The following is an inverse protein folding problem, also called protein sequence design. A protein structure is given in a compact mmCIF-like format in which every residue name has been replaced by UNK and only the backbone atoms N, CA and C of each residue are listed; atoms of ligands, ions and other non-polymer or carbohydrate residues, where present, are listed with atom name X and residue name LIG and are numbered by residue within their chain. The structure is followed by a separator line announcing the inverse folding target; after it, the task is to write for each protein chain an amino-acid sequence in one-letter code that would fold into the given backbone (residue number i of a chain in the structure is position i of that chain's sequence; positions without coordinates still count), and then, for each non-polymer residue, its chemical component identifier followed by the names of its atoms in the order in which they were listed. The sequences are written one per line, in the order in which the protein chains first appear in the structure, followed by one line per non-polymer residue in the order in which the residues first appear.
data_IF_273427204817
#
_entry.id   IF_273427204817
#
_cell.length_a   1.000
_cell.length_b   1.000
_cell.length_c   1.000
_cell.angle_alpha   90.00
_cell.angle_beta   90.00
_cell.angle_gamma   90.00
#
_symmetry.space_group_name_H-M   'P 1'
#
loop_
_entity.id
_entity.type
_entity.pdbx_description
1 polymer ?
#
# COMPACT_ATOMS: atom_id res chain seq x y z
N UNK A 1 33.93 -50.22 22.21
CA UNK A 1 34.11 -48.70 21.85
C UNK A 1 32.62 -48.07 21.52
N UNK A 2 31.80 -47.22 22.03
CA UNK A 2 30.97 -46.81 22.04
C UNK A 2 30.92 -46.25 21.17
N UNK A 3 30.57 -45.54 20.43
CA UNK A 3 30.50 -43.93 19.58
C UNK A 3 29.98 -42.76 20.73
N UNK A 4 30.10 -41.56 20.60
CA UNK A 4 29.66 -40.28 21.46
C UNK A 4 28.57 -40.09 21.23
N UNK A 5 27.70 -39.48 22.08
CA UNK A 5 26.29 -39.51 21.44
C UNK A 5 26.09 -37.59 22.21
N UNK A 6 26.13 -36.82 21.05
CA UNK A 6 26.52 -35.82 20.74
C UNK A 6 24.41 -35.36 21.52
N UNK A 7 24.41 -34.46 22.30
CA UNK A 7 23.48 -33.84 23.32
C UNK A 7 23.53 -32.26 22.66
N UNK A 8 22.09 -32.23 21.69
CA UNK A 8 22.28 -30.64 21.29
C UNK A 8 21.50 -30.23 22.10
N UNK A 9 21.30 -29.12 23.16
CA UNK A 9 20.84 -28.40 24.17
C UNK A 9 19.72 -27.27 23.56
N UNK A 10 18.75 -26.76 23.33
CA UNK A 10 17.64 -26.01 23.13
C UNK A 10 17.66 -25.36 23.96
N UNK A 11 18.20 -23.94 24.01
CA UNK A 11 17.71 -22.67 24.97
C UNK A 11 16.82 -22.34 24.61
N UNK A 12 15.24 -22.04 25.16
CA UNK A 12 14.32 -21.47 25.00
C UNK A 12 14.95 -19.87 25.93
N UNK A 13 14.99 -19.24 25.55
CA UNK A 13 14.68 -17.72 26.20
C UNK A 13 13.44 -17.01 25.71
N UNK A 14 12.57 -17.42 26.71
CA UNK A 14 11.39 -16.77 27.16
C UNK A 14 11.72 -15.24 27.60
N UNK A 15 11.68 -14.42 27.01
CA UNK A 15 11.68 -12.96 27.66
C UNK A 15 9.93 -12.92 28.04
N UNK A 16 9.96 -11.84 29.18
CA UNK A 16 8.18 -11.82 29.42
C UNK A 16 8.05 -10.12 28.55
N UNK A 17 7.26 -9.68 27.73
CA UNK A 17 6.84 -8.65 27.10
C UNK A 17 6.07 -8.36 28.48
N UNK A 18 6.55 -6.98 28.58
CA UNK A 18 5.89 -5.98 29.69
C UNK A 18 4.86 -5.22 28.58
N UNK A 19 3.18 -5.14 29.07
CA UNK A 19 2.43 -4.47 28.03
C UNK A 19 2.51 -3.37 28.91
N UNK A 20 2.83 -2.30 27.57
CA UNK A 20 2.87 -1.13 27.86
C UNK A 20 1.52 -0.75 26.94
N UNK A 21 0.57 -0.29 27.21
CA UNK A 21 -0.93 0.23 26.98
C UNK A 21 -0.87 1.55 26.36
N UNK A 22 -0.95 1.43 24.90
CA UNK A 22 -1.25 2.59 24.43
C UNK A 22 -2.39 2.15 23.26
N UNK A 23 -3.94 3.37 23.67
CA UNK A 23 -4.92 3.58 22.64
C UNK A 23 -4.97 3.05 21.41
N UNK A 24 -6.42 1.93 21.47
CA UNK A 24 -6.64 1.42 20.40
C UNK A 24 -7.01 2.38 19.43
N UNK A 25 -7.13 2.23 18.55
CA UNK A 25 -7.49 2.51 17.16
C UNK A 25 -9.07 1.95 16.62
N UNK A 26 -9.84 2.16 17.44
CA UNK A 26 -11.11 1.55 18.01
C UNK A 26 -12.65 2.28 17.01
N UNK A 27 -12.73 1.37 16.29
CA UNK A 27 -14.16 1.24 15.89
C UNK A 27 -14.90 2.57 15.90
N UNK A 28 -15.57 3.15 15.08
CA UNK A 28 -17.08 3.98 14.97
C UNK A 28 -17.73 3.03 13.94
N UNK A 29 -18.05 2.03 14.41
CA UNK A 29 -19.62 1.47 14.29
C UNK A 29 -20.36 1.97 14.75
N UNK A 30 -22.02 2.59 14.40
CA UNK A 30 -22.35 3.05 14.99
C UNK A 30 -23.61 2.47 14.37
N UNK A 31 -25.09 1.30 14.59
CA UNK A 31 -25.87 1.09 13.73
C UNK A 31 -27.23 1.35 14.98
N UNK A 32 -28.14 1.44 14.45
CA UNK A 32 -29.89 2.21 15.40
C UNK A 32 -30.12 3.30 15.25
N UNK A 33 -31.49 3.51 15.12
CA UNK A 33 -32.23 2.74 14.99
C UNK A 33 -33.85 3.36 14.20
N UNK A 34 -34.88 2.97 13.49
CA UNK A 34 -36.26 3.17 12.76
C UNK A 34 -36.78 4.37 13.42
N UNK A 35 -37.29 5.07 12.35
CA UNK A 35 -38.85 5.38 12.33
C UNK A 35 -39.55 5.96 11.00
N UNK A 36 -40.28 5.37 10.49
CA UNK A 36 -41.17 6.09 9.50
C UNK A 36 -41.35 6.60 7.93
N UNK A 37 -41.62 5.68 7.35
CA UNK A 37 -42.36 6.25 5.70
C UNK A 37 -42.02 7.36 4.96
N UNK A 38 -42.72 6.59 3.88
CA UNK A 38 -42.18 7.35 2.13
C UNK A 38 -41.58 7.46 1.14
N UNK A 39 -41.81 6.72 0.63
CA UNK A 39 -41.29 6.27 -1.11
C UNK A 39 -40.65 7.58 -1.57
N UNK A 40 -39.14 7.04 -2.06
CA UNK A 40 -37.75 8.17 -2.82
C UNK A 40 -37.25 7.07 -3.88
N UNK A 41 -37.00 7.28 -4.99
CA UNK A 41 -35.96 6.78 -5.41
C UNK A 41 -34.63 7.34 -5.37
N UNK A 42 -33.59 6.52 -5.06
CA UNK A 42 -32.39 6.99 -5.17
C UNK A 42 -31.36 7.59 -3.73
N UNK A 43 -32.02 7.13 -3.03
CA UNK A 43 -30.88 7.23 -1.62
C UNK A 43 -29.22 6.95 -2.31
N UNK A 44 -28.31 7.89 -2.44
CA UNK A 44 -27.01 7.57 -2.70
C UNK A 44 -26.47 6.75 -1.24
N UNK A 45 -26.20 5.57 -0.72
CA UNK A 45 -25.88 5.12 0.20
C UNK A 45 -24.64 5.66 0.19
N UNK A 46 -24.23 6.32 1.00
CA UNK A 46 -23.39 6.66 2.69
C UNK A 46 -22.01 6.83 2.01
N UNK A 47 -21.89 8.13 1.51
CA UNK A 47 -20.12 8.63 1.62
C UNK A 47 -20.50 8.89 3.51
N UNK A 48 -19.01 8.26 3.93
CA UNK A 48 -18.86 8.46 5.47
C UNK A 48 -18.77 10.01 5.40
N UNK A 49 -19.76 10.46 6.57
CA UNK A 49 -19.96 12.24 6.42
C UNK A 49 -18.54 13.18 6.57
N UNK A 50 -18.59 13.97 6.14
CA UNK A 50 -17.01 14.82 5.63
C UNK A 50 -16.65 14.87 7.14
N UNK A 51 -16.85 14.93 8.40
CA UNK A 51 -16.43 15.15 9.55
C UNK A 51 -15.60 13.62 9.49
N UNK A 52 -15.56 12.99 9.13
CA UNK A 52 -14.54 11.64 8.94
C UNK A 52 -13.51 11.60 7.60
N UNK A 53 -13.93 12.44 6.98
CA UNK A 53 -13.09 12.56 5.65
C UNK A 53 -11.98 14.07 6.70
N UNK A 54 -12.48 14.65 7.29
CA UNK A 54 -11.87 15.85 8.19
C UNK A 54 -10.60 15.29 9.17
N UNK A 55 -11.32 14.29 9.57
CA UNK A 55 -10.11 13.32 10.34
C UNK A 55 -9.28 12.83 9.83
N UNK A 56 -9.34 12.40 8.53
CA UNK A 56 -8.16 11.53 7.56
C UNK A 56 -7.54 12.82 7.33
N UNK A 57 -7.11 14.26 7.36
CA UNK A 57 -6.09 14.62 7.17
C UNK A 57 -5.28 14.91 7.90
N UNK A 58 -5.00 14.19 8.92
CA UNK A 58 -4.01 14.25 10.24
C UNK A 58 -2.80 14.16 9.10
N UNK A 59 -1.85 14.86 9.76
CA UNK A 59 -0.63 14.47 9.11
C UNK A 59 0.23 12.58 8.84
N UNK A 60 0.90 12.53 8.20
CA UNK A 60 1.74 11.03 8.12
C UNK A 60 2.36 10.75 9.20
N UNK A 61 2.40 9.78 9.66
CA UNK A 61 3.45 9.74 11.05
C UNK A 61 4.58 9.77 10.33
N UNK A 62 5.45 10.66 10.91
CA UNK A 62 6.55 10.82 10.35
C UNK A 62 7.67 9.48 10.43
N UNK A 63 8.64 9.16 9.49
CA UNK A 63 9.58 8.32 9.40
C UNK A 63 10.15 8.01 10.58
N UNK A 64 10.64 7.26 10.90
CA UNK A 64 11.89 7.12 12.04
C UNK A 64 13.41 7.44 11.84
N UNK A 65 13.85 8.49 12.63
CA UNK A 65 15.08 8.39 12.45
C UNK A 65 15.84 7.25 11.60
N UNK A 66 17.02 7.58 10.60
CA UNK A 66 17.54 6.48 9.77
C UNK A 66 16.48 5.75 9.16
N UNK A 67 15.48 5.72 8.95
CA UNK A 67 14.35 5.13 7.80
C UNK A 67 14.75 5.38 6.44
N UNK A 68 14.99 4.48 5.61
CA UNK A 68 16.02 4.72 4.51
C UNK A 68 14.41 5.48 3.52
N UNK A 69 14.28 5.95 2.89
CA UNK A 69 14.10 6.83 1.35
C UNK A 69 13.91 5.41 0.31
N UNK A 70 12.79 5.60 0.31
CA UNK A 70 12.58 4.34 -1.07
C UNK A 70 11.07 4.41 -2.08
N UNK A 71 11.33 4.86 -2.84
CA UNK A 71 10.37 4.62 -4.31
C UNK A 71 10.11 3.44 -4.74
N UNK A 72 8.31 3.31 -5.00
CA UNK A 72 8.39 1.89 -5.95
C UNK A 72 8.34 2.69 -7.19
N UNK A 73 8.77 2.20 -8.23
CA UNK A 73 8.62 2.29 -9.55
C UNK A 73 8.60 1.07 -10.46
N UNK A 74 8.26 1.40 -11.71
CA UNK A 74 7.09 -0.07 -12.58
C UNK A 74 7.92 -0.81 -12.17
N UNK A 75 6.20 -1.54 -12.10
CA UNK A 75 5.87 -2.79 -11.48
C UNK A 75 5.31 -3.81 -12.80
N UNK A 76 5.64 -4.28 -13.58
CA UNK A 76 4.91 -5.17 -14.51
C UNK A 76 4.74 -6.41 -14.14
N UNK A 77 3.43 -6.69 -15.02
CA UNK A 77 2.55 -8.06 -14.84
C UNK A 77 2.30 -7.86 -16.40
N UNK A 78 3.24 -9.60 -16.89
CA UNK A 78 3.22 -9.57 -18.24
C UNK A 78 2.16 -10.64 -18.41
N UNK A 79 1.47 -10.76 -19.46
CA UNK A 79 0.26 -12.22 -19.45
C UNK A 79 -1.12 -11.70 -19.07
N UNK A 80 -1.89 -12.86 -18.83
CA UNK A 80 -3.30 -12.99 -18.31
C UNK A 80 -3.40 -13.56 -17.04
N UNK A 81 -4.21 -12.37 -16.03
CA UNK A 81 -4.27 -13.13 -14.79
C UNK A 81 -5.59 -12.56 -14.06
N UNK A 82 -5.98 -13.05 -12.69
CA UNK A 82 -7.18 -12.56 -12.29
C UNK A 82 -7.11 -11.01 -12.40
N UNK A 83 -6.19 -10.62 -12.25
CA UNK A 83 -5.97 -8.96 -12.54
C UNK A 83 -6.09 -8.36 -13.68
N UNK A 84 -6.50 -9.02 -14.59
CA UNK A 84 -6.03 -8.27 -16.43
C UNK A 84 -8.24 -8.34 -16.93
N UNK A 85 -8.65 -7.92 -16.31
CA UNK A 85 -9.98 -7.75 -16.92
C UNK A 85 -10.16 -5.95 -17.61
N UNK A 86 -10.54 -6.19 -18.48
CA UNK A 86 -11.08 -5.34 -19.92
C UNK A 86 -11.92 -4.82 -19.44
N UNK A 87 -11.47 -3.33 -19.82
CA UNK A 87 -12.58 -2.54 -19.46
C UNK A 87 -11.88 -1.52 -17.90
N UNK A 88 -10.52 -2.36 -16.80
CA UNK A 88 -9.83 -2.10 -15.93
C UNK A 88 -10.12 -0.31 -15.92
N UNK A 89 -10.33 0.49 -14.94
CA UNK A 89 -10.04 1.61 -14.85
C UNK A 89 -8.48 2.40 -15.19
N UNK A 90 -7.56 1.67 -14.61
CA UNK A 90 -6.41 1.29 -15.03
C UNK A 90 -5.25 0.28 -15.14
N UNK A 91 -4.24 0.50 -15.57
CA UNK A 91 -3.66 -0.85 -15.96
C UNK A 91 -3.22 -1.40 -14.31
N UNK A 92 -3.23 -2.92 -14.66
CA UNK A 92 -3.00 -3.64 -13.45
C UNK A 92 -1.58 -3.30 -12.78
N UNK A 93 -0.43 -3.22 -13.65
CA UNK A 93 1.07 -2.88 -13.13
C UNK A 93 0.89 -0.92 -12.16
N UNK A 94 0.03 -0.14 -12.46
CA UNK A 94 -0.21 0.58 -12.00
C UNK A 94 -1.38 0.41 -10.64
N UNK A 95 -1.85 -0.55 -10.50
CA UNK A 95 -2.98 -0.91 -9.44
C UNK A 95 -1.79 -1.81 -8.48
N UNK A 96 -1.09 -2.58 -8.88
CA UNK A 96 -0.06 -2.75 -8.14
C UNK A 96 0.84 -2.14 -7.57
N UNK A 97 1.51 -1.19 -8.36
CA UNK A 97 2.24 -0.31 -7.63
C UNK A 97 1.38 0.50 -6.23
N UNK A 98 0.27 1.15 -6.63
CA UNK A 98 -0.68 2.38 -6.22
C UNK A 98 -0.54 0.80 -4.10
N UNK A 99 -0.67 -0.55 -4.75
CA UNK A 99 -1.54 -1.07 -3.23
C UNK A 99 0.05 -1.09 -2.21
N UNK A 100 1.87 -1.39 -3.02
CA UNK A 100 2.52 -1.38 -2.46
C UNK A 100 2.84 -0.48 -1.97
N UNK A 101 2.91 0.73 -2.47
CA UNK A 101 3.22 2.24 -2.10
C UNK A 101 1.88 2.85 -0.66
N UNK A 102 1.41 1.95 -0.99
CA UNK A 102 0.06 2.11 0.33
C UNK A 102 0.44 1.47 1.37
N UNK A 103 0.85 0.18 1.58
CA UNK A 103 1.70 -0.67 2.10
C UNK A 103 2.80 0.48 2.64
N UNK A 104 3.56 0.63 2.06
CA UNK A 104 4.57 1.71 2.43
C UNK A 104 4.44 2.57 3.53
N UNK A 105 3.46 3.04 2.43
CA UNK A 105 2.98 4.71 3.01
C UNK A 105 2.82 4.41 4.81
N UNK A 106 2.24 3.49 5.36
CA UNK A 106 1.50 3.04 6.39
C UNK A 106 2.76 2.93 7.33
N UNK A 107 3.57 2.70 6.70
CA UNK A 107 5.28 1.98 7.66
C UNK A 107 5.63 3.34 8.30
N UNK A 108 6.39 2.98 9.27
CA UNK A 108 7.42 4.37 9.78
C UNK A 108 9.07 4.05 9.44
N UNK A 109 9.29 2.46 9.80
CA UNK A 109 9.97 2.29 9.22
C UNK A 109 11.28 2.45 8.28
N UNK A 110 10.01 2.57 7.02
CA UNK A 110 10.51 3.22 5.30
C UNK A 110 9.91 4.75 5.21
N UNK A 111 10.97 5.55 4.80
CA UNK A 111 10.58 6.93 4.23
C UNK A 111 9.73 6.55 2.76
N UNK A 112 9.01 6.01 2.64
CA UNK A 112 8.18 6.48 1.01
C UNK A 112 8.35 7.81 0.45
N UNK A 113 8.56 7.65 -0.93
CA UNK A 113 8.86 8.47 -1.90
C UNK A 113 8.35 8.44 -3.24
N UNK A 114 7.24 9.38 -2.91
CA UNK A 114 6.38 9.12 -4.50
C UNK A 114 6.96 9.56 -5.83
N UNK A 115 7.04 8.89 -6.61
CA UNK A 115 7.44 9.32 -7.86
C UNK A 115 5.79 9.20 -8.59
N UNK A 116 5.63 8.48 -9.09
CA UNK A 116 4.04 8.11 -10.37
C UNK A 116 3.39 9.38 -10.14
N UNK A 117 3.06 9.68 -9.01
CA UNK A 117 1.67 10.50 -8.80
C UNK A 117 2.50 12.25 -9.40
N UNK A 118 1.62 12.89 -9.64
CA UNK A 118 1.67 14.43 -10.35
C UNK A 118 2.43 14.45 -11.34
N UNK A 119 3.21 13.57 -11.74
CA UNK A 119 4.31 13.36 -13.24
C UNK A 119 3.70 14.88 -13.71
N UNK A 120 2.51 14.56 -14.63
CA UNK A 120 1.89 15.93 -14.95
C UNK A 120 1.60 16.78 -14.32
N UNK A 121 1.24 17.24 -13.38
CA UNK A 121 1.49 18.69 -12.73
C UNK A 121 2.92 18.96 -12.83
N UNK A 122 3.81 18.40 -12.04
CA UNK A 122 5.06 18.67 -11.82
C UNK A 122 5.79 19.03 -13.25
N UNK A 123 5.15 18.36 -14.35
CA UNK A 123 5.65 18.48 -15.46
C UNK A 123 5.07 20.06 -15.95
N UNK A 124 3.96 20.27 -15.77
CA UNK A 124 3.29 21.86 -16.11
C UNK A 124 3.99 22.68 -15.05
N UNK A 125 4.19 22.81 -13.85
CA UNK A 125 4.94 23.54 -13.25
C UNK A 125 6.37 23.99 -13.52
N UNK A 126 7.09 22.95 -14.04
CA UNK A 126 8.39 23.11 -14.72
C UNK A 126 8.60 23.82 -15.54
N UNK A 127 7.26 23.83 -16.87
CA UNK A 127 7.46 24.71 -18.09
C UNK A 127 6.59 25.99 -17.67
N UNK A 128 6.29 26.21 -16.22
CA UNK A 128 5.97 27.81 -16.47
C UNK A 128 4.16 27.49 -16.52
N UNK A 129 3.57 26.29 -16.92
CA UNK A 129 1.95 26.03 -17.50
C UNK A 129 1.00 26.51 -16.01
N UNK A 130 0.10 26.53 -16.37
CA UNK A 130 -0.76 26.57 -15.06
C UNK A 130 -1.24 25.17 -14.81
N UNK A 131 -1.13 24.61 -13.43
CA UNK A 131 -1.85 23.14 -13.02
C UNK A 131 -2.96 23.30 -13.71
N UNK A 132 -3.22 21.39 -13.96
CA UNK A 132 -4.46 20.95 -14.29
C UNK A 132 -5.39 21.66 -13.16
N UNK A 133 -7.13 21.90 -13.00
CA UNK A 133 -7.55 21.93 -12.55
C UNK A 133 -7.73 20.75 -11.47
N UNK A 134 -8.08 21.40 -9.82
CA UNK A 134 -8.09 20.19 -8.48
C UNK A 134 -6.62 19.62 -8.31
N UNK A 135 -5.66 19.71 -9.53
CA UNK A 135 -4.19 19.14 -8.97
C UNK A 135 -3.76 19.89 -7.71
N UNK A 136 -3.13 18.79 -6.80
CA UNK A 136 -2.41 19.78 -6.03
C UNK A 136 -1.30 20.43 -5.75
N UNK A 137 -0.62 20.93 -4.82
CA UNK A 137 0.63 21.73 -5.15
C UNK A 137 1.99 20.03 -5.33
N UNK A 138 2.82 20.48 -5.96
CA UNK A 138 3.69 18.80 -6.30
C UNK A 138 4.54 18.75 -5.30
N UNK A 139 5.13 20.49 -4.74
CA UNK A 139 5.91 20.16 -3.47
C UNK A 139 7.41 19.77 -3.84
N UNK A 140 8.94 19.65 -3.33
CA UNK A 140 9.58 19.50 -2.82
C UNK A 140 9.89 17.67 -2.66
N UNK A 141 9.85 16.78 -3.69
CA UNK A 141 10.55 15.39 -3.29
C UNK A 141 11.62 15.19 -2.53
N UNK A 142 11.90 14.63 -1.98
CA UNK A 142 13.27 14.41 -0.74
C UNK A 142 14.54 13.56 -1.53
N UNK A 143 14.16 13.27 -2.52
CA UNK A 143 14.46 12.00 -3.76
C UNK A 143 14.29 10.96 -3.03
N UNK A 144 14.48 9.66 -3.51
CA UNK A 144 14.53 8.14 -3.63
C UNK A 144 16.19 8.17 -2.78
N UNK A 145 16.49 6.92 -2.21
CA UNK A 145 17.69 6.83 -1.77
C UNK A 145 17.85 5.12 -2.59
N UNK A 146 16.19 4.26 -2.33
CA UNK A 146 16.41 2.99 -3.05
C UNK A 146 14.83 3.02 -4.01
N UNK A 147 14.71 2.43 -5.05
CA UNK A 147 14.16 2.45 -5.75
C UNK A 147 13.50 0.60 -6.20
N UNK A 148 11.85 0.21 -5.75
CA UNK A 148 11.49 -0.98 -5.77
C UNK A 148 11.25 -1.34 -7.39
N UNK A 149 11.65 -2.05 -8.04
CA UNK A 149 11.16 -2.41 -9.54
C UNK A 149 11.12 -4.08 -9.94
N UNK A 150 10.15 -3.98 -10.10
CA UNK A 150 9.81 -5.76 -10.28
C UNK A 150 8.41 -5.95 -11.91
N UNK A 151 8.92 -7.43 -12.10
CA UNK A 151 8.00 -7.43 -13.02
C UNK A 151 7.43 -9.40 -12.77
N UNK A 152 6.01 -9.03 -12.86
CA UNK A 152 5.44 -10.55 -12.64
C UNK A 152 5.37 -11.22 -14.33
N UNK A 153 6.04 -12.65 -14.46
CA UNK A 153 6.01 -13.42 -15.32
C UNK A 153 5.52 -14.85 -14.95
N UNK A 154 4.25 -15.00 -16.08
CA UNK A 154 3.74 -16.28 -15.87
C UNK A 154 4.75 -17.65 -16.45
N UNK A 155 4.76 -18.69 -15.42
CA UNK A 155 6.21 -19.33 -15.46
C UNK A 155 5.37 -21.23 -15.11
N UNK A 156 4.83 -21.25 -16.43
CA UNK A 156 3.62 -22.80 -16.53
C UNK A 156 2.85 -22.51 -15.91
N UNK A 157 1.78 -24.04 -16.07
CA UNK A 157 -0.05 -24.13 -15.78
C UNK A 157 0.23 -23.45 -14.46
N UNK A 158 1.13 -24.15 -13.51
CA UNK A 158 0.65 -23.83 -11.82
C UNK A 158 0.98 -22.21 -11.63
N UNK A 159 1.74 -21.57 -12.39
CA UNK A 159 1.47 -19.78 -11.78
C UNK A 159 2.47 -19.23 -12.44
N UNK A 160 3.25 -18.24 -11.76
CA UNK A 160 4.05 -17.48 -12.23
C UNK A 160 4.98 -16.95 -11.09
N UNK A 161 6.07 -15.82 -11.41
CA UNK A 161 6.91 -15.27 -10.70
C UNK A 161 7.03 -14.03 -10.74
N UNK A 162 7.05 -13.72 -9.27
CA UNK A 162 7.16 -12.21 -8.96
C UNK A 162 8.83 -12.20 -8.71
N UNK A 163 9.33 -11.08 -9.82
CA UNK A 163 10.85 -11.14 -9.79
C UNK A 163 10.75 -9.43 -9.39
N UNK A 164 11.57 -9.19 -8.24
CA UNK A 164 12.03 -7.71 -7.80
C UNK A 164 13.38 -7.37 -7.41
N UNK A 165 13.30 -6.47 -7.35
CA UNK A 165 14.99 -5.86 -7.40
C UNK A 165 14.85 -4.68 -7.04
N UNK A 166 15.32 -4.60 -5.85
CA UNK A 166 16.00 -2.94 -5.16
C UNK A 166 17.20 -2.33 -5.86
N UNK A 167 16.63 -1.26 -6.12
CA UNK A 167 18.10 -0.54 -6.84
C UNK A 167 18.53 0.56 -6.60
N UNK A 168 20.00 0.82 -6.18
CA UNK A 168 20.19 2.48 -5.80
C UNK A 168 19.65 3.39 -6.71
N UNK A 169 19.10 4.39 -6.10
CA UNK A 169 18.77 5.46 -7.37
C UNK A 169 19.82 6.16 -8.21
N UNK A 170 21.33 7.04 -6.98
CA UNK A 170 22.36 7.14 -8.02
C UNK A 170 22.84 6.50 -8.69
N UNK A 171 22.99 5.28 -8.67
CA UNK A 171 23.91 4.53 -9.42
C UNK A 171 23.37 3.95 -10.56
N UNK A 172 22.40 3.02 -10.06
CA UNK A 172 21.84 2.66 -10.55
C UNK A 172 21.60 0.76 -10.42
N UNK A 173 22.74 0.61 -9.59
CA UNK A 173 23.24 -0.58 -8.87
C UNK A 173 22.12 -1.21 -8.06
N UNK A 174 21.86 -2.74 -8.89
CA UNK A 174 20.75 -3.50 -8.21
C UNK A 174 21.81 -4.25 -6.74
N UNK A 175 20.90 -3.66 -5.60
CA UNK A 175 21.91 -3.77 -4.33
C UNK A 175 21.13 -5.16 -3.85
N UNK A 176 19.90 -5.81 -4.44
CA UNK A 176 19.34 -6.81 -4.28
C UNK A 176 18.30 -7.52 -4.94
N UNK A 177 18.03 -8.62 -5.79
CA UNK A 177 17.29 -9.48 -6.60
C UNK A 177 16.26 -10.66 -5.63
N UNK A 178 15.27 -10.53 -5.47
CA UNK A 178 14.64 -11.97 -5.20
C UNK A 178 12.82 -12.13 -6.05
N UNK A 179 12.88 -13.50 -6.26
CA UNK A 179 12.22 -13.79 -6.63
C UNK A 179 11.16 -14.88 -6.09
N UNK A 180 9.76 -13.90 -6.12
CA UNK A 180 8.62 -15.27 -5.11
C UNK A 180 7.82 -15.93 -6.23
N UNK A 181 8.11 -17.30 -5.77
CA UNK A 181 6.30 -18.12 -6.42
C UNK A 181 5.42 -17.66 -6.54
N UNK A 182 4.17 -17.90 -7.12
CA UNK A 182 3.01 -17.60 -6.93
C UNK A 182 2.21 -18.09 -7.80
N UNK A 183 1.04 -18.56 -7.14
CA UNK A 183 -0.20 -19.41 -7.62
C UNK A 183 -0.78 -18.77 -9.48
N UNK A 184 -1.17 -19.59 -9.73
CA UNK A 184 -2.06 -18.86 -11.07
C UNK A 184 -3.06 -18.43 -10.85
N UNK A 185 -3.78 -18.58 -9.38
CA UNK A 185 -4.57 -18.10 -9.13
C UNK A 185 -4.55 -16.58 -8.43
N UNK A 186 -2.94 -16.36 -8.19
CA UNK A 186 -2.65 -14.50 -7.71
C UNK A 186 -3.28 -13.45 -7.96
N UNK A 187 -3.79 -13.13 -7.05
CA UNK A 187 -4.20 -11.49 -7.05
C UNK A 187 -3.36 -10.59 -6.50
N UNK A 188 -4.33 -9.21 -7.09
CA UNK A 188 -3.37 -7.72 -6.70
C UNK A 188 -2.66 -7.44 -5.16
N UNK A 189 -3.42 -7.90 -4.38
CA UNK A 189 -3.38 -7.40 -3.07
C UNK A 189 -2.01 -8.21 -2.30
N UNK A 190 -2.32 -9.92 -2.64
CA UNK A 190 -1.96 -10.63 -2.11
C UNK A 190 0.11 -10.84 -2.53
N UNK A 191 -0.07 -10.01 -3.91
CA UNK A 191 1.03 -9.96 -5.09
C UNK A 191 2.14 -8.40 -3.93
N UNK A 192 1.00 -7.90 -3.81
CA UNK A 192 1.83 -6.14 -3.28
C UNK A 192 2.18 -6.37 -2.09
N UNK A 193 1.38 -7.43 -1.32
CA UNK A 193 1.80 -7.98 0.36
C UNK A 193 3.07 -8.66 0.50
N UNK A 194 3.37 -9.36 -0.39
CA UNK A 194 4.39 -10.43 -0.80
C UNK A 194 5.56 -9.74 -1.59
N UNK A 195 5.96 -8.61 -2.19
CA UNK A 195 6.48 -7.23 -2.29
C UNK A 195 6.96 -6.65 -1.59
N UNK A 196 5.96 -6.21 -0.64
CA UNK A 196 6.19 -5.18 0.14
C UNK A 196 6.97 -5.84 1.52
N UNK A 197 6.60 -7.39 1.50
CA UNK A 197 7.49 -8.06 2.80
C UNK A 197 8.84 -8.22 2.46
N UNK A 198 8.84 -8.64 0.82
CA UNK A 198 10.26 -8.90 0.61
C UNK A 198 11.17 -7.46 0.41
N UNK A 199 10.61 -6.27 0.22
CA UNK A 199 11.71 -5.19 0.39
C UNK A 199 11.99 -5.35 1.71
N UNK A 200 11.04 -5.19 2.48
CA UNK A 200 11.47 -4.97 4.11
C UNK A 200 12.15 -5.79 4.59
N UNK A 201 12.02 -7.17 3.97
CA UNK A 201 13.23 -8.57 4.71
C UNK A 201 14.72 -7.78 3.59
N UNK A 202 14.34 -7.32 2.75
CA UNK A 202 16.04 -6.87 2.40
C UNK A 202 16.35 -5.60 2.71
N UNK A 203 15.37 -4.90 2.68
CA UNK A 203 16.36 -3.51 3.85
C UNK A 203 16.82 -4.52 5.18
N UNK A 204 15.97 -4.94 5.98
CA UNK A 204 16.02 -6.00 7.53
C UNK A 204 17.97 -6.77 7.49
N UNK A 205 18.06 -7.23 6.08
CA UNK A 205 19.15 -8.09 6.16
C UNK A 205 20.27 -6.87 5.83
N UNK A 206 20.19 -5.95 5.32
CA UNK A 206 20.96 -5.07 5.25
C UNK A 206 21.19 -4.42 6.61
N UNK A 207 20.32 -4.09 7.74
CA UNK A 207 20.62 -3.33 8.59
C UNK A 207 20.01 -1.89 8.19
N UNK A 208 19.38 -1.78 7.30
CA UNK A 208 18.66 -0.31 6.99
C UNK A 208 17.18 -0.08 7.42
N UNK A 209 16.37 -0.98 8.19
CA UNK A 209 15.50 -0.89 9.09
C UNK A 209 15.48 -0.52 10.56
N UNK A 210 15.24 0.32 10.74
CA UNK A 210 14.72 1.15 12.12
C UNK A 210 13.34 0.35 12.45
N UNK A 211 14.55 -0.28 13.93
CA UNK A 211 12.97 -1.03 15.15
C UNK A 211 11.79 -0.40 15.00
N UNK A 212 10.74 -1.21 14.42
CA UNK A 212 9.49 -0.67 14.20
C UNK A 212 8.86 -1.72 14.46
N UNK A 213 7.21 -1.56 15.47
CA UNK A 213 6.32 -2.87 15.60
C UNK A 213 5.21 -2.20 14.68
N UNK A 214 4.79 -3.44 13.75
CA UNK A 214 3.95 -3.12 12.70
C UNK A 214 2.79 -2.79 13.93
N UNK A 215 1.37 -2.39 13.72
CA UNK A 215 0.04 -2.37 14.11
C UNK A 215 -0.55 -3.11 13.83
N UNK A 216 -0.75 -3.54 12.29
CA UNK A 216 -1.12 -4.83 11.49
C UNK A 216 -0.75 -6.05 11.82
N UNK A 217 0.40 -5.84 12.71
CA UNK A 217 1.35 -7.36 12.67
C UNK A 217 0.22 -8.35 14.02
N UNK A 218 -0.93 -9.04 13.45
CA UNK A 218 -1.13 -9.92 14.56
C UNK A 218 -1.80 -11.16 13.85
N UNK A 219 -3.10 -12.29 14.28
CA UNK A 219 -2.98 -13.37 13.78
C UNK A 219 -3.31 -13.62 12.73
N UNK A 220 -4.43 -12.60 12.04
CA UNK A 220 -5.21 -12.25 11.18
C UNK A 220 -4.89 -11.47 10.02
N UNK A 221 -3.84 -11.02 9.88
CA UNK A 221 -3.25 -10.05 8.86
C UNK A 221 -1.69 -10.04 8.53
N UNK A 222 -1.41 -10.78 7.68
CA UNK A 222 0.09 -10.22 7.33
C UNK A 222 -0.01 -9.40 6.70
N UNK A 223 0.43 -8.04 6.94
CA UNK A 223 0.67 -6.57 6.05
C UNK A 223 1.76 -6.76 4.87
N UNK A 224 2.74 -7.96 5.35
CA UNK A 224 4.48 -7.79 4.77
C UNK A 224 4.86 -9.28 4.92
N UNK A 225 4.19 -10.33 4.49
CA UNK A 225 4.25 -11.86 3.87
C UNK A 225 5.74 -11.69 3.45
N UNK A 226 6.94 -12.79 3.62
CA UNK A 226 7.90 -13.06 3.05
C UNK A 226 7.63 -14.24 1.93
N UNK A 227 6.63 -14.94 1.95
CA UNK A 227 6.06 -15.65 1.07
C UNK A 227 4.73 -15.12 0.63
N UNK A 228 4.27 -16.01 -0.30
CA UNK A 228 2.68 -15.63 -1.34
C UNK A 228 2.27 -15.88 -0.24
N UNK A 229 0.85 -15.42 0.02
CA UNK A 229 -0.21 -15.97 1.48
C UNK A 229 -1.28 -15.38 0.46
N UNK A 230 -2.73 -16.05 0.05
CA UNK A 230 -3.45 -15.37 -0.46
C UNK A 230 -4.16 -14.64 0.68
N UNK A 231 -4.58 -12.95 0.40
CA UNK A 231 -5.43 -11.83 1.21
C UNK A 231 -6.70 -12.27 1.29
N UNK A 232 -7.34 -12.66 0.56
CA UNK A 232 -9.19 -13.26 0.92
C UNK A 232 -9.70 -12.20 0.21
N UNK A 233 -9.05 -11.01 -0.56
CA UNK A 233 -10.15 -10.06 -1.24
C UNK A 233 -10.90 -10.10 -1.73
N UNK A 234 -11.83 -9.71 -1.74
CA UNK A 234 -12.97 -9.54 -2.99
C UNK A 234 -12.24 -9.07 -4.47
N UNK A 235 -12.42 -9.60 -5.18
CA UNK A 235 -12.60 -9.13 -7.01
C UNK A 235 -13.12 -7.76 -6.93
N UNK A 236 -14.23 -7.32 -6.70
CA UNK A 236 -15.01 -6.48 -6.87
C UNK A 236 -14.58 -5.33 -5.60
N UNK A 237 -14.26 -5.57 -4.38
CA UNK A 237 -13.68 -4.33 -3.37
C UNK A 237 -11.81 -3.98 -4.62
N UNK A 238 -11.06 -4.65 -5.14
CA UNK A 238 -9.85 -4.17 -5.73
C UNK A 238 -10.57 -3.55 -7.15
N UNK A 239 -11.26 -3.66 -7.86
CA UNK A 239 -11.79 -2.96 -9.14
C UNK A 239 -12.36 -1.47 -8.30
N UNK A 240 -13.50 -1.52 -6.92
CA UNK A 240 -13.66 -0.05 -6.56
C UNK A 240 -12.15 0.37 -6.34
N UNK A 241 -11.53 0.28 -5.65
CA UNK A 241 -10.02 0.66 -5.49
C UNK A 241 -9.27 1.55 -6.53
N UNK A 242 -9.39 0.40 -7.98
CA UNK A 242 -8.44 0.53 -9.07
C UNK A 242 -9.62 1.19 -9.41
N UNK A 243 -10.81 2.04 -9.50
CA UNK A 243 -11.75 3.13 -9.98
C UNK A 243 -11.63 4.68 -9.00
N UNK A 244 -11.17 4.08 -7.34
CA UNK A 244 -10.44 5.10 -6.30
C UNK A 244 -9.13 5.73 -7.25
N UNK A 245 -8.10 4.84 -7.73
CA UNK A 245 -7.01 5.50 -8.38
C UNK A 245 -7.33 6.16 -9.58
N UNK A 246 -7.90 5.48 -10.72
CA UNK A 246 -8.69 6.64 -11.82
C UNK A 246 -9.32 7.78 -11.23
N UNK A 247 -9.98 7.97 -10.48
CA UNK A 247 -10.41 8.91 -9.86
C UNK A 247 -9.40 10.17 -9.46
N UNK A 248 -8.30 9.72 -8.07
CA UNK A 248 -7.31 10.41 -7.88
C UNK A 248 -6.38 11.14 -9.00
N UNK A 249 -6.03 9.90 -10.05
CA UNK A 249 -5.08 10.54 -10.96
C UNK A 249 -5.31 11.53 -11.90
N UNK A 250 -7.19 11.74 -12.11
CA UNK A 250 -7.89 12.25 -12.78
C UNK A 250 -7.98 13.71 -11.89
N UNK A 251 -7.61 14.09 -11.13
CA UNK A 251 -7.69 15.08 -9.55
C UNK A 251 -9.34 14.79 -9.26
N UNK A 252 -10.02 13.94 -9.69
CA UNK A 252 -11.41 13.96 -8.93
C UNK A 252 -12.00 13.66 -8.07
N UNK A 253 -11.44 14.16 -6.85
CA UNK A 253 -11.24 13.67 -5.31
C UNK A 253 -12.90 13.11 -5.21
N UNK A 254 -13.75 13.36 -4.95
CA UNK A 254 -15.07 13.22 -4.30
C UNK A 254 -15.46 11.36 -5.17
N UNK A 255 -14.56 11.68 -6.57
CA UNK A 255 -14.54 10.17 -7.33
C UNK A 255 -13.92 9.44 -6.23
N UNK A 256 -12.83 10.03 -6.05
CA UNK A 256 -11.88 8.62 -5.33
C UNK A 256 -11.94 8.65 -4.42
N UNK A 257 -12.59 9.42 -3.06
CA UNK A 257 -13.00 9.21 -1.62
C UNK A 257 -14.27 7.88 -2.23
N UNK A 258 -15.55 8.09 -2.95
CA UNK A 258 -16.39 6.90 -3.48
C UNK A 258 -15.78 5.45 -3.45
N UNK A 259 -14.65 5.68 -4.69
CA UNK A 259 -13.77 4.40 -5.29
C UNK A 259 -13.33 3.93 -3.72
N UNK A 260 -12.61 4.48 -2.62
CA UNK A 260 -11.82 4.05 -1.85
C UNK A 260 -12.56 3.54 -0.48
N UNK A 261 -13.32 4.39 -0.43
CA UNK A 261 -14.96 4.05 0.57
C UNK A 261 -15.44 3.11 0.49
N UNK A 262 -15.98 2.83 -1.30
CA UNK A 262 -16.56 1.60 -1.61
C UNK A 262 -16.15 -0.02 -1.18
N UNK A 263 -13.96 0.62 -1.25
CA UNK A 263 -13.45 -0.88 -1.53
C UNK A 263 -13.03 -1.20 -0.08
N UNK A 264 -13.28 -0.49 0.85
CA UNK A 264 -13.18 -0.26 2.90
C UNK A 264 -14.43 -1.20 2.72
N UNK A 265 -15.81 -0.58 2.38
CA UNK A 265 -16.72 -1.72 2.77
C UNK A 265 -17.00 -2.91 2.40
N UNK A 266 -16.70 -3.08 1.11
CA UNK A 266 -16.63 -4.49 0.46
C UNK A 266 -15.56 -5.72 0.99
N UNK A 267 -14.10 -4.98 1.13
CA UNK A 267 -13.16 -5.48 1.22
C UNK A 267 -12.85 -6.01 3.09
N UNK A 268 -13.34 -5.53 3.96
CA UNK A 268 -13.90 -5.86 5.33
C UNK A 268 -11.97 -5.02 5.61
N UNK A 269 -11.83 -5.36 7.10
CA UNK A 269 -10.62 -5.12 7.76
C UNK A 269 -9.37 -5.51 7.03
N UNK A 270 -9.43 -6.37 6.57
CA UNK A 270 -8.33 -7.77 5.63
C UNK A 270 -8.14 -6.35 4.59
N UNK A 271 -8.42 -5.48 4.11
CA UNK A 271 -8.25 -4.93 3.17
C UNK A 271 -7.70 -3.28 3.66
N UNK A 272 -6.55 -3.06 4.51
CA UNK A 272 -6.40 -1.91 5.03
C UNK A 272 -5.86 -1.10 3.40
N UNK A 273 -5.27 -1.14 2.61
CA UNK A 273 -4.56 -0.49 1.57
C UNK A 273 -5.83 0.83 1.10
N UNK A 274 -7.06 0.67 0.92
CA UNK A 274 -7.84 1.92 0.93
C UNK A 274 -8.06 2.49 1.42
N UNK A 275 -7.70 2.38 3.06
CA UNK A 275 -7.94 3.33 4.32
C UNK A 275 -6.57 4.15 4.38
N UNK A 276 -5.41 3.64 3.72
CA UNK A 276 -4.08 4.71 3.34
C UNK A 276 -4.17 5.36 2.33
N UNK A 277 -4.81 4.97 1.23
CA UNK A 277 -5.29 5.75 -0.13
C UNK A 277 -6.34 7.13 0.23
N UNK A 278 -7.25 6.50 1.20
CA UNK A 278 -8.20 7.48 1.69
C UNK A 278 -7.55 8.80 1.86
N UNK A 279 -6.74 8.61 3.07
CA UNK A 279 -6.22 9.08 4.07
C UNK A 279 -4.92 10.09 3.44
N UNK A 280 -4.35 9.30 2.26
CA UNK A 280 -3.76 10.34 1.47
C UNK A 280 -4.72 11.22 0.35
N UNK A 281 -5.28 10.94 -0.15
CA UNK A 281 -6.56 11.90 -0.88
C UNK A 281 -7.11 12.74 0.02
N UNK A 282 -7.82 12.78 0.53
CA UNK A 282 -7.94 13.55 2.33
C UNK A 282 -7.08 14.68 2.12
N UNK A 283 -5.54 14.09 2.66
CA UNK A 283 -4.42 15.69 2.86
C UNK A 283 -4.20 16.18 1.31
N UNK A 284 -3.64 15.15 0.19
CA UNK A 284 -3.91 16.23 -0.85
C UNK A 284 -4.77 17.35 -1.64
N UNK A 285 -6.37 16.59 -1.17
CA UNK A 285 -7.62 17.65 -1.57
C UNK A 285 -7.12 19.10 -0.60
N UNK A 286 -6.55 19.07 0.72
CA UNK A 286 -6.96 19.52 1.51
C UNK A 286 -5.31 20.78 1.22
N UNK A 287 -4.89 20.45 -0.17
CA UNK A 287 -3.80 21.75 -0.15
C UNK A 287 -2.25 21.01 0.02
N UNK A 288 -2.31 19.56 0.66
CA UNK A 288 -0.73 19.04 1.39
C UNK A 288 -0.05 18.79 -0.41
N UNK A 289 0.94 18.31 0.02
CA UNK A 289 1.73 17.93 -0.70
C UNK A 289 2.05 16.35 -0.81
N UNK A 290 2.90 16.01 -1.71
CA UNK A 290 3.43 14.03 -1.15
C UNK A 290 4.89 14.91 -0.67
N UNK A 291 5.12 15.40 -1.15
CA UNK A 291 6.63 15.66 -0.73
C UNK A 291 7.07 16.45 0.42
N UNK A 292 8.05 17.17 1.02
CA UNK A 292 8.55 17.90 2.39
C UNK A 292 7.61 19.02 1.70
N UNK A 293 6.81 19.23 2.57
CA UNK A 293 6.39 20.99 3.46
C UNK A 293 7.78 21.94 3.06
N UNK A 294 7.75 23.17 2.20
CA UNK A 294 8.75 24.04 1.50
C UNK A 294 9.12 24.58 2.92
#
# INVERSE_FOLDING_TARGET
MNPPTVRISSSSSTRPKARIGIAAIGAVLVVQGCAGSAGGPGAETGLAPDRVWDGLRRPRPEPLPGAVRVAVSDLHLLGRGRWSEEGAAVSAGVGLQELVSAGLLRRRDVHFVERRRFARAAERERRGLPRPEGAPPVGRSPGAELVLTGTWVPAGPGGGLLDLRLVEERTGEVLEAWRTPTPATADLVSLARVATGGLVAALESRGRLPAWEDPLDGDDIDPAPRAYADAGIPAEAVRAFLQGIAAEDAYRWEGARRGYGRALRVGGEAFYEPEVALARTARLRAGGTLGASP
#
